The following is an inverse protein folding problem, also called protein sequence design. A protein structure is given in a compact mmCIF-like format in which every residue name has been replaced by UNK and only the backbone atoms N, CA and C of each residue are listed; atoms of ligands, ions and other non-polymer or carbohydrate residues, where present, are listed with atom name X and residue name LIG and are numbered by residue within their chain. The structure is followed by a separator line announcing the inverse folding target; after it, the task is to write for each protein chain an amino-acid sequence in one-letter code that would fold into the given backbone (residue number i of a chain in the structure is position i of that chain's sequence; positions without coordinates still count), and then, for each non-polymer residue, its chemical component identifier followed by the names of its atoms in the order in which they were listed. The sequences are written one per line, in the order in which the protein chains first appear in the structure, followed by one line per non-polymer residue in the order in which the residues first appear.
data_IF_459725973474
#
_entry.id   IF_459725973474
#
_cell.length_a   1.000
_cell.length_b   1.000
_cell.length_c   1.000
_cell.angle_alpha   90.00
_cell.angle_beta   90.00
_cell.angle_gamma   90.00
#
_symmetry.space_group_name_H-M   'P 1'
#
loop_
_entity.id
_entity.type
_entity.pdbx_description
1 polymer ?
#
# COMPACT_ATOMS: atom_id res chain seq x y z
N UNK A 1 8.64 -42.48 -19.34
CA UNK A 1 8.00 -41.35 -19.58
C UNK A 1 8.74 -39.82 -19.68
N UNK A 2 8.88 -39.26 -20.63
CA UNK A 2 9.39 -38.02 -19.92
C UNK A 2 8.55 -36.66 -19.96
N UNK A 3 8.60 -36.36 -18.63
CA UNK A 3 7.86 -34.78 -19.01
C UNK A 3 8.21 -33.86 -20.15
N UNK A 4 7.02 -33.66 -20.39
CA UNK A 4 7.31 -32.40 -21.26
C UNK A 4 7.39 -31.21 -19.96
N UNK A 5 8.38 -30.52 -19.95
CA UNK A 5 8.13 -29.20 -18.85
C UNK A 5 7.56 -28.60 -20.01
N UNK A 6 6.23 -27.64 -19.61
CA UNK A 6 6.06 -26.28 -20.79
C UNK A 6 6.77 -25.25 -20.93
N UNK A 7 7.45 -24.66 -22.11
CA UNK A 7 7.65 -23.37 -21.89
C UNK A 7 7.16 -22.35 -20.78
N UNK A 8 7.92 -21.67 -20.27
CA UNK A 8 7.60 -20.75 -18.86
C UNK A 8 7.83 -19.93 -20.09
N UNK A 9 5.53 -19.60 -20.42
CA UNK A 9 6.05 -18.51 -21.60
C UNK A 9 6.45 -17.42 -21.14
N UNK A 10 7.60 -16.47 -21.44
CA UNK A 10 8.19 -15.36 -20.38
C UNK A 10 7.14 -14.21 -21.05
N UNK A 11 5.85 -14.11 -20.14
CA UNK A 11 5.06 -12.78 -20.45
C UNK A 11 5.71 -11.67 -20.60
N UNK A 12 6.43 -11.12 -21.38
CA UNK A 12 7.31 -9.67 -21.94
C UNK A 12 6.01 -8.90 -21.27
N UNK A 13 5.76 -8.22 -20.06
CA UNK A 13 4.48 -6.96 -19.31
C UNK A 13 4.41 -6.24 -20.00
N UNK A 14 3.35 -6.41 -20.96
CA UNK A 14 3.02 -5.22 -21.55
C UNK A 14 3.24 -4.16 -20.92
N UNK A 15 3.08 -2.97 -21.53
CA UNK A 15 2.86 -1.56 -20.81
C UNK A 15 1.32 -1.64 -20.01
N UNK A 16 0.25 -2.02 -20.37
CA UNK A 16 -0.84 -1.94 -19.82
C UNK A 16 -0.41 -2.79 -18.20
N UNK A 17 -0.15 -4.15 -18.30
CA UNK A 17 0.23 -4.39 -17.18
C UNK A 17 1.45 -4.07 -16.28
N UNK A 18 2.43 -3.28 -16.81
CA UNK A 18 2.90 -2.10 -15.85
C UNK A 18 2.17 -1.15 -15.21
N UNK A 19 1.16 -0.46 -16.05
CA UNK A 19 0.36 0.35 -15.52
C UNK A 19 -1.01 -0.24 -14.71
N UNK A 20 -1.38 -1.23 -14.54
CA UNK A 20 -2.36 -1.79 -13.68
C UNK A 20 -1.48 -2.15 -12.53
N UNK A 21 -0.34 -2.70 -12.26
CA UNK A 21 0.42 -2.95 -11.28
C UNK A 21 0.98 -1.62 -10.56
N UNK A 22 1.28 -0.54 -11.54
CA UNK A 22 0.84 1.21 -10.90
C UNK A 22 -0.18 1.56 -10.15
N UNK A 23 -1.09 1.59 -10.83
CA UNK A 23 -2.50 1.98 -10.65
C UNK A 23 -3.03 1.25 -8.70
N UNK A 24 -2.46 -0.40 -9.23
CA UNK A 24 -2.62 -0.95 -7.90
C UNK A 24 -1.70 -0.77 -6.81
N UNK A 25 -0.83 -0.31 -6.33
CA UNK A 25 0.43 -0.13 -5.53
C UNK A 25 -0.13 1.50 -5.21
N UNK A 26 -0.20 2.68 -6.34
CA UNK A 26 -0.93 3.56 -6.00
C UNK A 26 -2.18 3.57 -4.96
N UNK A 27 -3.11 2.26 -5.48
CA UNK A 27 -4.53 2.50 -4.41
C UNK A 27 -4.28 1.80 -3.06
N UNK A 28 -3.31 0.39 -3.07
CA UNK A 28 -3.14 0.12 -1.80
C UNK A 28 -2.32 1.40 -0.73
N UNK A 29 -1.72 2.06 -1.26
CA UNK A 29 -0.94 3.11 -0.91
C UNK A 29 -1.81 4.71 -0.36
N UNK A 30 -2.49 4.70 -1.16
CA UNK A 30 -3.57 5.58 -0.92
C UNK A 30 -4.52 5.06 0.24
N UNK A 31 -5.01 3.59 -0.25
CA UNK A 31 -6.06 3.35 1.12
C UNK A 31 -5.55 3.34 2.51
N UNK A 32 -3.87 2.77 2.63
CA UNK A 32 -3.32 2.69 3.87
C UNK A 32 -3.03 4.29 4.78
N UNK A 33 -3.50 5.38 3.89
CA UNK A 33 -3.22 6.70 4.29
C UNK A 33 -4.88 7.43 4.91
N UNK A 34 -5.41 6.74 3.95
CA UNK A 34 -7.46 7.09 4.36
C UNK A 34 -8.10 6.18 5.68
N UNK A 35 -7.33 4.87 5.47
CA UNK A 35 -7.50 4.39 6.58
C UNK A 35 -6.69 4.76 8.07
N UNK A 36 -5.55 5.38 8.22
CA UNK A 36 -4.99 5.68 9.40
C UNK A 36 -5.70 7.32 9.98
N UNK A 37 -6.06 7.39 8.51
CA UNK A 37 -6.44 9.46 8.68
C UNK A 37 -7.88 9.01 9.58
N UNK A 38 -8.43 7.82 8.98
CA UNK A 38 -10.13 7.74 9.92
C UNK A 38 -10.04 7.56 11.19
N UNK A 39 -8.92 6.50 11.19
CA UNK A 39 -8.53 5.84 12.74
C UNK A 39 -8.33 6.86 13.15
N UNK A 40 -7.28 7.61 13.17
CA UNK A 40 -6.85 8.74 13.90
C UNK A 40 -7.57 10.03 14.18
N UNK A 41 -8.81 10.24 13.08
CA UNK A 41 -9.78 11.50 13.85
C UNK A 41 -10.74 10.64 14.48
N UNK A 42 -11.43 8.95 14.41
CA UNK A 42 -12.27 8.73 15.15
C UNK A 42 -11.50 8.72 16.87
N UNK A 43 -10.27 8.14 16.88
CA UNK A 43 -9.89 7.74 18.03
C UNK A 43 -9.59 9.33 18.48
N UNK A 44 -9.21 10.16 18.11
CA UNK A 44 -9.31 11.86 18.67
C UNK A 44 -10.28 12.14 19.03
N UNK A 45 -11.34 12.32 18.18
CA UNK A 45 -12.51 12.45 18.84
C UNK A 45 -13.14 12.24 19.73
N UNK A 46 -13.11 10.60 19.84
CA UNK A 46 -13.24 10.15 20.96
C UNK A 46 -12.40 10.20 22.65
N UNK A 47 -11.23 10.72 22.44
CA UNK A 47 -10.41 10.82 23.48
C UNK A 47 -10.14 12.39 23.95
N UNK A 48 -10.76 12.86 22.92
CA UNK A 48 -10.37 14.57 23.22
C UNK A 48 -11.37 15.41 23.07
N UNK A 49 -12.10 14.86 22.13
CA UNK A 49 -13.20 16.01 21.99
C UNK A 49 -12.78 16.42 20.48
N UNK A 50 -14.31 16.84 19.94
CA UNK A 50 -14.01 17.46 18.39
C UNK A 50 -13.22 17.97 18.04
N UNK A 51 -12.50 19.19 18.64
CA UNK A 51 -11.68 20.14 18.52
C UNK A 51 -9.88 19.44 18.10
N UNK A 52 -9.84 18.07 19.18
CA UNK A 52 -8.90 17.73 18.82
C UNK A 52 -8.73 16.70 17.43
N UNK A 53 -9.89 16.57 16.70
CA UNK A 53 -10.05 15.70 15.33
C UNK A 53 -8.57 16.20 14.26
N UNK A 54 -8.99 17.52 13.94
CA UNK A 54 -8.00 17.44 13.20
C UNK A 54 -6.44 17.40 13.42
N UNK A 55 -6.10 17.08 14.67
CA UNK A 55 -4.58 16.47 14.95
C UNK A 55 -4.87 15.07 14.90
N UNK A 56 -5.88 14.46 15.28
CA UNK A 56 -5.93 13.00 14.62
C UNK A 56 -5.83 12.23 13.51
N UNK A 57 -5.94 13.18 12.51
CA UNK A 57 -6.12 13.18 10.92
C UNK A 57 -4.85 13.22 10.71
N UNK A 58 -4.50 14.38 11.50
CA UNK A 58 -2.80 15.08 11.03
C UNK A 58 -1.90 13.78 10.73
N UNK A 59 -2.11 13.36 12.19
CA UNK A 59 -0.61 12.21 13.00
C UNK A 59 -1.62 10.91 11.99
N UNK A 60 -2.66 10.56 11.96
CA UNK A 60 -3.09 9.49 11.25
C UNK A 60 -2.25 9.46 9.44
N UNK A 61 -2.43 10.85 9.03
CA UNK A 61 -2.04 10.61 7.53
C UNK A 61 -0.22 10.39 7.71
N UNK A 62 0.38 11.40 9.01
CA UNK A 62 1.21 10.72 8.86
C UNK A 62 2.36 9.19 9.03
N UNK A 63 1.19 8.91 10.04
CA UNK A 63 1.53 7.30 10.07
C UNK A 63 1.03 6.11 9.15
N UNK A 64 -0.07 6.58 8.59
CA UNK A 64 -0.35 5.74 7.15
C UNK A 64 0.45 5.84 6.00
N UNK A 65 1.29 7.35 5.88
CA UNK A 65 2.09 7.80 4.72
C UNK A 65 3.35 6.61 4.80
N UNK A 66 4.16 6.93 6.08
CA UNK A 66 5.23 5.95 6.34
C UNK A 66 4.94 4.68 6.33
N UNK A 67 3.58 4.13 7.13
CA UNK A 67 3.50 2.65 6.92
C UNK A 67 3.58 2.37 5.33
N UNK A 68 2.69 2.71 4.53
CA UNK A 68 2.36 2.90 3.29
C UNK A 68 3.50 2.63 2.70
N UNK A 69 4.78 3.82 2.57
CA UNK A 69 5.90 3.67 2.14
C UNK A 69 6.81 2.48 2.48
N UNK A 70 6.60 1.82 3.68
CA UNK A 70 7.47 0.97 4.14
C UNK A 70 7.21 -0.36 3.22
N UNK A 71 5.35 -0.54 3.09
CA UNK A 71 5.01 -1.65 3.17
C UNK A 71 6.06 -2.18 1.06
N UNK A 72 5.29 -0.76 0.50
CA UNK A 72 6.08 -1.12 -0.74
C UNK A 72 7.75 -1.32 -0.98
N UNK A 73 8.40 -0.12 0.27
CA UNK A 73 9.99 -0.71 0.33
C UNK A 73 10.19 -2.30 0.58
N UNK A 74 9.34 -2.82 1.38
CA UNK A 74 9.47 -4.63 1.87
C UNK A 74 9.13 -5.64 0.65
N UNK A 75 7.82 -4.69 -0.19
CA UNK A 75 7.72 -5.85 -1.24
C UNK A 75 8.53 -5.68 -2.65
N UNK A 76 9.47 -4.54 -2.53
CA UNK A 76 10.89 -4.32 -3.21
C UNK A 76 11.97 -4.88 -3.06
N UNK A 77 12.21 -5.19 -1.90
CA UNK A 77 13.07 -6.02 -1.02
C UNK A 77 13.27 -7.19 -1.09
N UNK A 78 11.62 -7.66 -0.91
CA UNK A 78 11.73 -9.11 -1.25
C UNK A 78 11.80 -9.77 -2.34
N UNK A 79 11.44 -8.89 -3.95
CA UNK A 79 11.63 -9.33 -5.03
C UNK A 79 13.13 -8.95 -5.33
N UNK A 80 14.32 -8.84 -4.26
CA UNK A 80 15.52 -8.47 -4.51
C UNK A 80 16.47 -9.81 -4.69
N UNK A 81 15.56 -10.36 -3.07
CA UNK A 81 16.14 -11.37 -2.68
C UNK A 81 15.84 -12.57 -2.82
N UNK A 82 14.88 -13.15 -4.52
CA UNK A 82 14.60 -14.01 -4.87
C UNK A 82 15.05 -14.12 -6.33
#
# INVERSE_FOLDING_TARGET
MKKRERPQREVIPTPASQAVKLVAVGTEFGMSVVIMALIGYLSFKEFFGEDFAALGITVGIFIGFFTGVYMLYREFCKKLLK
#
